data_IF_113762969429
#
_entry.id   IF_113762969429
#
_cell.length_a   1.000
_cell.length_b   1.000
_cell.length_c   1.000
_cell.angle_alpha   90.00
_cell.angle_beta   90.00
_cell.angle_gamma   90.00
#
_symmetry.space_group_name_H-M   'P 1'
#
loop_
_entity.id
_entity.type
_entity.pdbx_description
1 polymer ?
#
# COMPACT_ATOMS: atom_id res chain seq x y z
N UNK A 1 20.17 0.85 2.80
CA UNK A 1 19.13 1.62 3.17
C UNK A 1 18.15 1.64 1.73
N UNK A 2 16.46 1.18 1.77
CA UNK A 2 15.89 2.08 0.80
C UNK A 2 15.10 2.53 1.22
N UNK A 3 14.73 4.14 0.34
CA UNK A 3 13.77 4.62 0.54
C UNK A 3 12.72 4.88 -0.03
N UNK A 4 11.56 4.96 0.29
CA UNK A 4 10.70 4.71 -0.66
C UNK A 4 9.46 6.17 -0.46
N UNK A 5 9.23 6.77 -1.94
CA UNK A 5 8.46 8.16 -1.81
C UNK A 5 7.89 8.54 -2.77
N UNK A 6 6.99 9.31 -2.71
CA UNK A 6 5.89 9.83 -3.61
C UNK A 6 6.75 10.65 -4.98
N UNK A 7 6.19 11.05 -6.09
CA UNK A 7 7.56 11.25 -7.30
C UNK A 7 7.00 12.94 -6.97
N UNK A 8 5.21 13.11 -6.98
CA UNK A 8 4.97 14.36 -6.45
C UNK A 8 4.29 14.63 -5.40
N UNK A 9 3.91 15.95 -5.07
CA UNK A 9 3.26 16.67 -3.98
C UNK A 9 1.92 16.45 -3.62
N UNK A 10 0.77 15.51 -4.24
CA UNK A 10 -0.08 15.98 -3.58
C UNK A 10 -0.38 13.82 -3.13
N UNK A 11 0.53 12.91 -3.56
CA UNK A 11 0.25 11.91 -2.91
C UNK A 11 1.05 11.08 -2.77
N UNK A 12 2.03 10.00 -1.71
CA UNK A 12 2.94 9.23 -1.54
C UNK A 12 1.86 8.04 -2.30
N UNK A 13 1.15 7.52 -2.21
CA UNK A 13 0.55 6.46 -2.87
C UNK A 13 -1.23 6.11 -2.76
N UNK A 14 -1.66 6.30 -3.63
CA UNK A 14 -3.16 6.99 -3.77
C UNK A 14 -4.00 5.03 -3.99
N UNK A 15 -2.86 4.16 -3.89
CA UNK A 15 -3.76 2.56 -3.96
C UNK A 15 -3.19 2.05 -5.48
N UNK A 16 -3.82 0.79 -5.42
CA UNK A 16 -3.41 0.22 -6.81
C UNK A 16 -4.91 0.76 -8.20
N UNK A 17 -4.51 0.42 -9.39
CA UNK A 17 -5.38 0.52 -10.41
C UNK A 17 -6.73 -0.94 -10.25
N UNK A 18 -7.46 -0.61 -9.22
CA UNK A 18 -8.28 -1.09 -8.97
C UNK A 18 -9.51 -1.40 -10.33
N UNK A 19 -9.11 -0.24 -10.96
CA UNK A 19 -9.95 -0.23 -12.64
C UNK A 19 -9.66 -1.05 -13.34
N UNK A 20 -8.47 -1.13 -13.95
CA UNK A 20 -7.37 -2.19 -14.31
C UNK A 20 -7.79 -3.79 -14.30
N UNK A 21 -7.93 -4.44 -12.78
CA UNK A 21 -7.71 -5.51 -12.33
C UNK A 21 -9.50 -5.60 -13.01
N UNK A 22 -10.51 -4.66 -12.05
CA UNK A 22 -11.90 -4.98 -12.49
C UNK A 22 -12.27 -5.27 -13.90
N UNK A 23 -11.53 -4.68 -15.21
CA UNK A 23 -11.22 -4.54 -15.92
C UNK A 23 -11.17 -6.02 -16.88
N UNK A 24 -9.87 -6.36 -16.48
CA UNK A 24 -9.11 -7.50 -16.46
C UNK A 24 -10.13 -8.64 -16.73
N UNK A 25 -11.28 -8.65 -14.93
CA UNK A 25 -11.88 -9.98 -14.77
C UNK A 25 -12.85 -9.67 -15.45
N UNK A 26 -13.45 -8.86 -15.60
CA UNK A 26 -14.83 -8.51 -16.51
C UNK A 26 -14.55 -9.06 -17.76
N UNK A 27 -13.23 -8.96 -18.57
CA UNK A 27 -12.97 -9.75 -19.91
C UNK A 27 -13.67 -10.74 -20.32
N UNK A 28 -13.33 -11.98 -18.79
CA UNK A 28 -13.92 -13.61 -18.81
C UNK A 28 -13.28 -13.80 -19.92
N UNK A 29 -12.02 -14.03 -20.42
CA UNK A 29 -10.74 -14.49 -20.92
C UNK A 29 -9.58 -15.41 -19.60
N UNK A 30 -9.85 -16.92 -20.04
CA UNK A 30 -8.92 -17.59 -19.30
C UNK A 30 -7.53 -16.69 -19.40
N UNK A 31 -6.96 -16.12 -20.82
CA UNK A 31 -5.56 -15.58 -20.79
C UNK A 31 -5.86 -14.23 -20.02
N UNK A 32 -6.26 -13.67 -19.65
CA UNK A 32 -6.19 -12.57 -18.41
C UNK A 32 -6.27 -12.73 -17.24
N UNK A 33 -4.95 -12.65 -17.00
CA UNK A 33 -4.60 -13.16 -15.20
C UNK A 33 -4.45 -11.61 -14.61
N UNK A 34 -4.13 -10.98 -14.63
CA UNK A 34 -3.94 -9.05 -14.26
C UNK A 34 -4.70 -9.35 -12.76
N UNK A 35 -5.97 -9.35 -13.14
CA UNK A 35 -6.61 -9.86 -11.74
C UNK A 35 -6.38 -10.47 -10.72
N UNK A 36 -5.46 -11.80 -11.16
CA UNK A 36 -4.86 -12.47 -10.22
C UNK A 36 -3.56 -12.37 -10.00
N UNK A 37 -2.90 -11.70 -10.82
CA UNK A 37 -1.40 -11.48 -10.76
C UNK A 37 -1.26 -10.27 -9.63
N UNK A 38 -1.91 -9.26 -10.06
CA UNK A 38 -1.83 -8.05 -9.28
C UNK A 38 -1.61 -8.21 -7.85
N UNK A 39 -2.88 -8.83 -7.05
CA UNK A 39 -2.93 -8.90 -5.77
C UNK A 39 -2.08 -10.21 -5.33
N UNK A 40 -1.67 -11.27 -6.17
CA UNK A 40 -0.77 -12.12 -5.94
C UNK A 40 0.96 -11.39 -5.57
N UNK A 41 1.29 -10.21 -6.77
CA UNK A 41 2.82 -9.97 -6.80
C UNK A 41 2.16 -8.82 -5.17
N UNK A 42 1.38 -8.04 -5.18
CA UNK A 42 1.09 -7.11 -4.12
C UNK A 42 1.81 -7.50 -2.82
N UNK A 43 0.87 -8.53 -2.51
CA UNK A 43 1.00 -9.60 -1.17
C UNK A 43 2.20 -10.24 -1.20
N UNK A 44 3.23 -10.98 -2.27
CA UNK A 44 4.36 -10.94 -1.99
C UNK A 44 5.42 -9.66 -1.67
N UNK A 45 5.68 -8.80 -2.58
CA UNK A 45 5.98 -7.24 -1.82
C UNK A 45 5.79 -6.50 -0.74
N UNK A 46 4.42 -6.64 -0.12
CA UNK A 46 4.24 -6.45 1.46
C UNK A 46 4.91 -7.16 2.05
N UNK A 47 5.02 -8.82 1.90
CA UNK A 47 5.53 -9.21 2.74
C UNK A 47 7.11 -9.07 2.68
N UNK A 48 8.03 -8.75 1.29
CA UNK A 48 8.96 -8.63 1.49
C UNK A 48 9.68 -7.10 1.71
N UNK A 49 8.77 -6.50 2.00
CA UNK A 49 8.91 -4.94 2.75
C UNK A 49 9.39 -5.41 3.96
N UNK A 50 7.65 -6.43 5.06
CA UNK A 50 7.68 -6.72 6.13
C UNK A 50 8.79 -7.09 6.78
N UNK A 51 9.51 -8.34 6.15
CA UNK A 51 10.85 -8.88 6.30
C UNK A 51 11.80 -8.67 6.18
N UNK A 52 12.02 -7.62 5.37
CA UNK A 52 13.27 -6.51 4.67
C UNK A 52 14.61 -6.64 5.99
N UNK A 53 15.67 -6.90 5.92
CA UNK A 53 16.82 -6.88 6.20
C UNK A 53 17.30 -5.50 6.70
N UNK A 54 17.02 -5.09 5.31
CA UNK A 54 17.84 -3.64 4.92
C UNK A 54 16.73 -2.85 5.46
N UNK A 55 17.46 -1.82 6.07
CA UNK A 55 16.68 -0.50 6.64
C UNK A 55 15.38 -0.31 5.65
N UNK A 56 14.06 0.02 5.40
CA UNK A 56 13.24 0.55 4.61
C UNK A 56 12.71 1.43 5.63
N UNK A 57 12.47 2.52 4.65
CA UNK A 57 11.53 4.21 5.15
C UNK A 57 10.79 4.66 3.96
N UNK A 58 9.71 4.23 4.49
CA UNK A 58 8.63 4.89 4.02
C UNK A 58 8.12 6.33 4.03
N UNK A 59 8.44 7.80 3.42
CA UNK A 59 8.14 8.97 3.69
C UNK A 59 6.78 9.30 2.93
N UNK A 60 5.63 8.91 3.88
CA UNK A 60 4.08 8.95 3.38
C UNK A 60 3.71 10.47 3.84
N UNK A 61 4.26 11.47 2.06
CA UNK A 61 4.00 12.85 2.23
C UNK A 61 2.59 12.73 1.20
N UNK A 62 1.64 13.28 1.83
CA UNK A 62 0.25 13.37 1.27
C UNK A 62 -0.74 12.11 1.30
N UNK A 63 -1.41 11.91 0.64
CA UNK A 63 -2.60 10.49 0.36
C UNK A 63 -2.00 9.06 -0.23
N UNK A 64 -2.34 8.58 1.28
CA UNK A 64 -1.54 7.15 1.24
C UNK A 64 -2.68 6.34 1.63
N UNK A 65 -2.87 5.41 0.51
CA UNK A 65 -4.39 4.65 0.85
C UNK A 65 -4.58 3.29 -0.21
N UNK A 66 -4.80 1.97 0.66
CA UNK A 66 -4.82 0.44 -0.09
C UNK A 66 -3.56 0.13 -0.40
N UNK A 67 -3.07 -0.08 -1.49
CA UNK A 67 -1.64 -0.61 -1.67
C UNK A 67 -0.68 0.62 -1.51
N UNK A 68 -1.11 1.76 -1.21
CA UNK A 68 0.10 2.96 -0.38
C UNK A 68 0.26 2.83 0.75
N UNK A 69 -0.77 2.20 1.64
CA UNK A 69 -0.43 2.00 2.65
C UNK A 69 0.06 0.49 3.06
N UNK A 70 -0.07 -0.38 2.28
CA UNK A 70 0.64 -2.02 2.09
C UNK A 70 2.16 -1.34 2.03
N UNK A 71 2.58 -0.30 0.82
CA UNK A 71 3.94 -0.07 0.62
C UNK A 71 4.89 0.61 2.22
N UNK A 72 3.79 1.02 2.90
CA UNK A 72 4.44 2.03 3.72
C UNK A 72 3.95 1.24 5.39
N UNK A 73 2.95 1.12 5.73
CA UNK A 73 3.10 0.04 7.09
C UNK A 73 3.85 -1.08 7.38
N UNK A 74 4.17 -1.72 6.38
CA UNK A 74 4.90 -3.15 6.73
C UNK A 74 6.10 -2.72 7.45
N UNK A 75 6.99 -1.38 6.55
CA UNK A 75 8.19 -0.79 6.67
C UNK A 75 8.30 -0.56 7.76
N UNK A 76 9.73 -0.72 8.18
CA UNK A 76 10.66 -0.29 9.92
C UNK A 76 10.42 0.96 10.51
N UNK A 77 10.44 2.17 9.33
CA UNK A 77 10.09 3.16 9.67
C UNK A 77 9.01 4.39 8.76
N UNK A 78 8.75 5.06 9.26
CA UNK A 78 7.77 5.50 8.44
C UNK A 78 7.76 6.82 9.29
N UNK A 79 7.76 7.61 8.33
CA UNK A 79 7.70 9.31 7.91
C UNK A 79 6.55 10.00 7.22
N UNK A 80 5.76 10.61 8.43
CA UNK A 80 4.35 11.32 8.37
C UNK A 80 5.01 12.82 8.21
N UNK A 81 4.40 13.66 7.35
CA UNK A 81 4.48 14.87 7.44
C UNK A 81 2.84 15.69 7.51
N UNK A 82 2.82 16.68 7.38
CA UNK A 82 1.37 17.59 7.72
C UNK A 82 0.30 17.04 6.68
N UNK A 83 0.66 16.87 5.65
CA UNK A 83 0.22 16.36 4.87
C UNK A 83 -0.79 14.73 4.43
N UNK A 84 0.01 14.22 5.57
CA UNK A 84 -0.36 12.50 5.74
C UNK A 84 -1.61 12.56 6.02
N UNK A 85 -2.42 11.32 4.71
CA UNK A 85 -3.88 11.36 5.01
C UNK A 85 -3.56 9.83 4.47
N UNK A 86 -3.81 9.16 5.61
CA UNK A 86 -4.04 7.66 5.63
C UNK A 86 -5.37 7.37 5.78
N UNK A 87 -5.80 6.17 4.70
CA UNK A 87 -7.03 5.54 4.65
C UNK A 87 -7.05 4.12 4.24
N UNK A 88 -8.15 3.17 4.51
CA UNK A 88 -8.84 2.14 4.05
C UNK A 88 -10.09 2.30 3.35
N UNK A 89 -9.96 2.81 2.10
CA UNK A 89 -11.53 2.82 1.46
C UNK A 89 -12.03 1.66 0.57
N UNK A 90 -11.31 0.65 0.69
CA UNK A 90 -11.73 -0.61 0.25
C UNK A 90 -12.94 -1.18 0.37
N UNK A 91 -13.41 -1.23 1.03
CA UNK A 91 -14.85 -1.59 1.70
C UNK A 91 -15.99 -0.81 0.90
N UNK A 92 -15.78 0.69 0.51
CA UNK A 92 -16.71 1.38 -0.07
C UNK A 92 -16.92 1.00 -1.48
N UNK A 93 -15.82 0.03 -1.90
CA UNK A 93 -15.34 -0.61 -3.11
C UNK A 93 -16.52 -1.96 -3.16
N UNK A 94 -16.44 -2.53 -1.92
CA UNK A 94 -16.80 -3.84 -1.67
C UNK A 94 -15.35 -5.09 -1.72
N UNK A 95 -14.67 -4.70 -1.32
CA UNK A 95 -13.57 -5.17 -0.76
C UNK A 95 -13.20 -5.01 0.53
N UNK A 96 -12.29 -5.81 1.51
CA UNK A 96 -12.18 -5.97 2.66
C UNK A 96 -10.59 -5.35 2.64
N UNK A 97 -10.19 -4.74 3.82
CA UNK A 97 -9.13 -3.76 4.07
C UNK A 97 -8.08 -4.78 3.74
N UNK A 98 -7.07 -5.20 2.87
CA UNK A 98 -6.33 -5.62 1.66
C UNK A 98 -5.20 -5.41 2.54
N UNK A 99 -4.21 -6.05 1.73
CA UNK A 99 -2.35 -5.26 2.09
C UNK A 99 -1.95 -5.78 3.47
N UNK A 100 -2.43 -6.54 4.14
CA UNK A 100 -1.89 -6.89 5.76
C UNK A 100 -2.80 -5.89 6.76
N UNK A 101 -3.83 -5.17 6.48
CA UNK A 101 -4.33 -4.04 7.15
C UNK A 101 -5.21 -5.45 8.05
N UNK A 102 -5.20 -6.03 8.17
CA UNK A 102 -5.90 -7.13 9.34
C UNK A 102 -5.01 -7.44 10.25
N UNK A 103 -3.99 -7.33 9.91
CA UNK A 103 -2.81 -7.47 10.66
C UNK A 103 -2.27 -5.86 11.50
N UNK A 104 -2.31 -5.16 10.54
CA UNK A 104 -2.00 -4.05 11.41
C UNK A 104 -2.52 -3.41 12.76
N UNK A 105 -3.56 -4.31 13.65
CA UNK A 105 -3.76 -4.08 14.84
C UNK A 105 -2.42 -4.21 16.13
N UNK A 106 -1.79 -5.13 15.32
CA UNK A 106 -0.93 -5.81 15.90
C UNK A 106 0.34 -5.22 15.17
N UNK A 107 0.62 -3.99 14.62
CA UNK A 107 1.77 -3.39 14.37
C UNK A 107 1.81 -2.19 15.20
N UNK A 108 2.89 -2.10 16.20
CA UNK A 108 3.26 -0.91 16.79
C UNK A 108 3.66 0.01 16.10
N UNK A 109 2.40 0.78 15.35
CA UNK A 109 2.57 2.01 14.56
C UNK A 109 3.47 3.23 15.48
N UNK A 110 4.70 3.15 15.62
CA UNK A 110 5.25 4.53 16.38
C UNK A 110 5.70 5.14 14.40
N UNK A 111 4.51 6.23 14.28
CA UNK A 111 4.93 6.95 13.37
C UNK A 111 5.29 8.01 13.33
N UNK A 112 6.27 8.46 13.17
CA UNK A 112 7.53 10.01 13.58
C UNK A 112 7.06 10.84 13.02
N UNK A 113 5.76 11.97 13.52
CA UNK A 113 6.12 13.28 12.68
C UNK A 113 6.99 14.40 13.38
N UNK A 114 7.60 14.90 11.94
CA UNK A 114 8.74 15.74 12.56
C UNK A 114 7.80 17.23 11.98
N UNK A 115 7.82 18.24 12.90
CA UNK A 115 7.24 19.47 13.57
C UNK A 115 8.52 20.30 12.93
#
# INVERSE_FOLDING_TARGET
MIVMKGAGDKAFCAGGDVVAVTKSYKVNDPAQTLHKDFFREEYLLNYEIGTCKVPYVAIIDGITMGGGCGLSVHGRFRVATERTMLAMPETALGLFPDVGGTFSPVLSLNIEEFN
#
